data_IF_901164200725
#
_entry.id   IF_901164200725
#
_cell.length_a   1.000
_cell.length_b   1.000
_cell.length_c   1.000
_cell.angle_alpha   90.00
_cell.angle_beta   90.00
_cell.angle_gamma   90.00
#
_symmetry.space_group_name_H-M   'P 1'
#
loop_
_entity.id
_entity.type
_entity.pdbx_description
1 polymer ?
#
# COMPACT_ATOMS: atom_id res chain seq x y z
N UNK A 1 -15.98 18.85 -11.78
CA UNK A 1 -15.68 17.95 -11.25
C UNK A 1 -14.75 18.28 -10.14
N UNK A 2 -15.97 18.52 -8.88
CA UNK A 2 -15.01 19.01 -7.75
C UNK A 2 -14.71 17.87 -6.86
N UNK A 3 -13.51 18.44 -5.86
CA UNK A 3 -12.84 17.42 -4.87
C UNK A 3 -12.40 17.88 -3.82
N UNK A 4 -12.64 17.20 -2.74
CA UNK A 4 -12.09 18.06 -1.10
C UNK A 4 -11.00 17.01 -0.53
N UNK A 5 -10.08 17.34 -0.29
CA UNK A 5 -9.40 16.58 0.81
C UNK A 5 -9.89 16.70 2.18
N UNK A 6 -10.48 15.97 2.51
CA UNK A 6 -10.95 15.95 4.01
C UNK A 6 -9.86 15.83 5.10
N UNK A 7 -8.83 14.63 5.37
CA UNK A 7 -7.59 14.92 5.81
C UNK A 7 -6.50 14.08 4.84
N UNK A 8 -5.01 14.49 5.57
CA UNK A 8 -4.24 13.98 4.74
C UNK A 8 -2.90 13.44 6.14
N UNK A 9 -2.20 12.79 5.47
CA UNK A 9 -0.75 12.59 6.54
C UNK A 9 0.51 11.95 5.87
N UNK A 10 1.00 11.87 6.32
CA UNK A 10 2.40 11.02 5.88
C UNK A 10 2.64 10.38 6.90
N UNK A 11 3.18 8.88 7.29
CA UNK A 11 3.76 8.18 7.64
C UNK A 11 5.42 7.78 7.40
N UNK A 12 6.26 8.25 8.26
CA UNK A 12 7.32 7.77 7.88
C UNK A 12 8.15 6.61 8.04
N UNK A 13 8.58 5.79 7.20
CA UNK A 13 8.92 4.52 6.96
C UNK A 13 10.19 4.62 8.41
N UNK A 14 10.08 3.12 8.98
CA UNK A 14 11.23 2.75 9.96
C UNK A 14 12.60 2.38 9.20
N UNK A 15 13.80 2.92 9.37
CA UNK A 15 14.71 2.60 8.63
C UNK A 15 14.83 1.31 7.77
N UNK A 16 14.49 0.16 8.65
CA UNK A 16 14.32 -1.16 7.93
C UNK A 16 13.14 -0.99 6.56
N UNK A 17 12.53 -0.26 6.71
CA UNK A 17 11.76 -0.54 5.90
C UNK A 17 12.15 0.54 4.64
N UNK A 18 12.99 1.40 4.55
CA UNK A 18 13.53 2.33 3.74
C UNK A 18 14.32 1.55 2.44
N UNK A 19 15.41 0.80 3.63
CA UNK A 19 16.48 -0.12 2.97
C UNK A 19 15.38 -1.12 2.75
N UNK A 20 14.73 -1.60 2.82
CA UNK A 20 14.20 -2.77 2.15
C UNK A 20 13.97 -2.65 0.71
N UNK A 21 12.93 -1.54 0.89
CA UNK A 21 12.01 -1.01 -0.43
C UNK A 21 12.92 -0.04 -1.04
N UNK A 22 14.06 0.72 -0.87
CA UNK A 22 14.83 1.20 -1.66
C UNK A 22 15.42 0.26 -2.39
N UNK A 23 15.55 -1.02 -2.15
CA UNK A 23 16.45 -2.22 -2.82
C UNK A 23 15.95 -3.67 -3.64
N UNK A 24 14.41 -3.12 -3.26
CA UNK A 24 13.91 -4.75 -4.13
C UNK A 24 13.77 -4.56 -5.38
N UNK A 25 13.68 -3.65 -5.49
CA UNK A 25 13.69 -3.73 -7.43
C UNK A 25 15.54 -4.16 -8.11
N UNK A 26 16.33 -3.87 -7.78
CA UNK A 26 17.88 -4.05 -7.68
C UNK A 26 18.20 -5.89 -7.14
N UNK A 27 17.86 -6.22 -6.42
CA UNK A 27 17.99 -7.51 -5.58
C UNK A 27 17.32 -8.49 -5.72
N UNK A 28 15.94 -8.32 -7.12
CA UNK A 28 15.33 -9.21 -7.03
C UNK A 28 14.59 -9.91 -5.92
N UNK A 29 14.93 -9.25 -4.79
CA UNK A 29 14.52 -9.89 -3.61
C UNK A 29 13.00 -10.09 -3.19
N UNK A 30 12.20 -9.55 -3.90
CA UNK A 30 10.67 -9.53 -3.80
C UNK A 30 10.45 -11.03 -3.56
N UNK A 31 9.92 -11.25 -2.25
CA UNK A 31 8.78 -12.71 -1.90
C UNK A 31 8.16 -11.94 -1.84
N UNK A 32 6.66 -13.43 -1.28
CA UNK A 32 5.80 -13.24 -0.49
C UNK A 32 5.51 -12.70 0.70
N UNK A 33 7.01 -13.21 1.60
CA UNK A 33 6.92 -12.60 3.14
C UNK A 33 7.00 -11.69 3.20
N UNK A 34 7.63 -10.51 2.01
CA UNK A 34 7.66 -9.37 2.32
C UNK A 34 6.52 -8.74 1.99
N UNK A 35 6.07 -8.95 1.17
CA UNK A 35 4.42 -8.65 0.84
C UNK A 35 3.63 -8.78 1.54
N UNK A 36 3.82 -9.71 2.91
CA UNK A 36 2.86 -9.83 3.85
C UNK A 36 2.89 -8.53 4.96
N UNK A 37 4.80 -8.94 5.00
CA UNK A 37 4.82 -7.85 6.11
C UNK A 37 4.69 -6.36 5.82
N UNK A 38 4.46 -6.04 4.35
CA UNK A 38 4.64 -5.01 3.93
C UNK A 38 3.28 -4.53 4.17
N UNK A 39 2.24 -5.29 3.19
CA UNK A 39 0.45 -5.37 3.79
C UNK A 39 0.66 -4.83 5.15
N UNK A 40 0.90 -5.86 6.01
CA UNK A 40 0.77 -5.48 8.10
C UNK A 40 1.05 -4.38 8.09
N UNK A 41 1.90 -3.52 7.31
CA UNK A 41 2.68 -2.30 7.63
C UNK A 41 1.68 -1.08 7.29
N UNK A 42 1.34 -1.14 6.05
CA UNK A 42 -0.14 -0.24 5.60
C UNK A 42 -1.46 -0.16 6.48
N UNK A 43 -1.74 -2.29 6.33
CA UNK A 43 -2.85 -2.06 7.45
C UNK A 43 -2.94 -1.40 8.94
N UNK A 44 -1.41 -1.20 9.16
CA UNK A 44 -1.61 -0.53 10.74
C UNK A 44 -1.40 1.10 10.48
N UNK A 45 -0.86 1.58 9.52
CA UNK A 45 -1.03 3.19 9.34
C UNK A 45 -2.28 3.26 8.75
N UNK A 46 -3.13 2.57 7.97
CA UNK A 46 -4.29 3.07 7.97
C UNK A 46 -5.33 3.19 8.76
N UNK A 47 -5.00 2.09 9.95
CA UNK A 47 -5.88 2.18 11.48
C UNK A 47 -5.54 3.05 12.03
N UNK A 48 -4.37 3.77 12.02
CA UNK A 48 -3.99 4.73 12.91
C UNK A 48 -4.61 5.83 12.60
N UNK A 49 -4.34 6.04 10.84
CA UNK A 49 -4.96 7.35 10.24
C UNK A 49 -6.20 6.80 10.70
N UNK A 50 -7.40 6.09 10.27
CA UNK A 50 -8.78 6.15 10.62
C UNK A 50 -9.47 6.36 11.97
N UNK A 51 -8.38 5.65 13.16
CA UNK A 51 -8.73 6.19 14.74
C UNK A 51 -8.10 7.78 14.97
N UNK A 52 -7.14 8.29 14.20
CA UNK A 52 -6.78 10.18 14.54
C UNK A 52 -7.85 10.38 13.86
N UNK A 53 -8.45 10.58 12.90
CA UNK A 53 -9.45 11.10 12.18
C UNK A 53 -10.60 10.62 12.39
N UNK A 54 -10.57 9.93 13.55
CA UNK A 54 -12.43 9.05 13.63
C UNK A 54 -13.18 9.35 12.53
N UNK A 55 -12.39 8.48 11.65
CA UNK A 55 -13.30 8.49 10.36
C UNK A 55 -14.39 7.15 10.83
N UNK A 56 -15.82 7.13 9.92
CA UNK A 56 -16.73 6.23 10.52
C UNK A 56 -16.57 5.51 9.43
N UNK A 57 -16.63 6.05 8.10
CA UNK A 57 -17.60 5.29 6.65
C UNK A 57 -16.18 5.61 5.91
N UNK A 58 -15.90 4.39 5.10
CA UNK A 58 -15.42 4.35 4.08
C UNK A 58 -15.30 3.28 3.01
N UNK A 59 -15.75 4.08 1.67
CA UNK A 59 -16.44 3.06 0.98
C UNK A 59 -15.36 2.63 -0.13
N UNK A 60 -14.46 3.01 -0.28
CA UNK A 60 -12.69 2.00 -0.34
C UNK A 60 -11.74 2.41 -0.20
N UNK A 61 -11.02 1.77 -0.08
CA UNK A 61 -9.04 2.06 0.07
C UNK A 61 -8.50 2.06 -1.19
N UNK A 62 -7.85 2.77 -1.60
CA UNK A 62 -7.11 3.04 -3.17
C UNK A 62 -5.60 2.68 -3.00
N UNK A 63 -4.67 2.37 -3.24
CA UNK A 63 -3.05 2.36 -2.49
C UNK A 63 -2.76 2.18 -3.81
N UNK A 64 -1.55 2.80 -4.10
CA UNK A 64 -0.86 2.60 -5.39
C UNK A 64 0.54 1.54 -5.20
N UNK A 65 0.32 1.21 -4.18
CA UNK A 65 1.55 0.03 -3.71
C UNK A 65 2.91 0.40 -4.03
N UNK A 66 3.67 -0.71 -3.85
CA UNK A 66 5.67 -0.55 -4.24
C UNK A 66 5.97 -0.93 -5.63
N UNK A 67 6.49 -0.29 -6.62
CA UNK A 67 6.97 -1.00 -7.85
C UNK A 67 8.25 -1.55 -7.37
N UNK A 68 8.00 -3.11 -7.34
CA UNK A 68 9.27 -3.87 -6.88
C UNK A 68 10.18 -4.64 -8.11
N UNK A 69 9.57 -4.09 -9.44
CA UNK A 69 10.12 -4.68 -10.76
C UNK A 69 9.72 -3.37 -11.39
N UNK A 70 10.88 -2.92 -12.10
CA UNK A 70 10.30 -1.98 -13.28
C UNK A 70 11.37 -2.21 -14.57
N UNK A 71 10.74 -3.18 -15.57
CA UNK A 71 11.65 -3.51 -16.98
C UNK A 71 10.91 -3.00 -17.62
N UNK A 72 10.27 -1.79 -18.34
CA UNK A 72 10.09 -0.83 -19.18
C UNK A 72 10.15 -2.18 -20.97
N UNK A 73 11.49 -2.31 -20.95
CA UNK A 73 12.05 -2.89 -22.12
C UNK A 73 11.31 -4.37 -22.42
N UNK A 74 11.12 -4.94 -21.43
CA UNK A 74 10.36 -6.46 -21.44
C UNK A 74 8.75 -6.32 -21.09
N UNK A 75 8.52 -5.09 -20.90
CA UNK A 75 6.73 -4.53 -20.49
C UNK A 75 6.49 -5.72 -19.31
N UNK A 76 7.88 -5.60 -18.43
CA UNK A 76 7.42 -6.01 -17.37
C UNK A 76 7.85 -4.76 -15.50
N UNK A 77 6.23 -5.15 -15.12
CA UNK A 77 6.07 -3.93 -14.21
C UNK A 77 5.54 -4.84 -12.69
N UNK A 78 6.14 -4.90 -11.81
CA UNK A 78 5.75 -5.33 -10.51
C UNK A 78 5.91 -4.78 -9.07
N UNK A 79 4.23 -4.60 -8.71
CA UNK A 79 4.27 -3.96 -7.34
C UNK A 79 4.02 -5.21 -6.48
N UNK A 80 4.53 -4.46 -5.33
CA UNK A 80 3.94 -5.10 -3.92
C UNK A 80 2.93 -4.25 -3.53
N UNK A 81 1.75 -5.00 -3.19
CA UNK A 81 0.30 -4.67 -3.00
C UNK A 81 0.07 -5.26 -1.22
N UNK A 82 -1.14 -4.68 -1.12
CA UNK A 82 -2.14 -4.75 0.11
C UNK A 82 -2.44 -6.14 -0.32
N UNK A 83 -2.38 -7.06 0.61
CA UNK A 83 -3.12 -8.58 0.26
C UNK A 83 -4.88 -8.45 0.44
N UNK A 84 -5.59 -8.60 -0.07
CA UNK A 84 -6.83 -9.00 -0.23
C UNK A 84 -7.80 -9.61 1.08
N UNK A 85 -7.03 -10.52 1.97
CA UNK A 85 -7.37 -11.35 2.82
C UNK A 85 -6.90 -10.43 4.23
N UNK A 86 -5.76 -9.66 4.44
CA UNK A 86 -5.98 -8.73 5.56
C UNK A 86 -6.84 -7.22 5.22
N UNK A 87 -7.41 -6.90 4.25
CA UNK A 87 -8.62 -5.77 3.89
C UNK A 87 -10.03 -6.38 4.76
N UNK A 88 -10.31 -7.47 4.88
CA UNK A 88 -10.92 -7.67 6.13
C UNK A 88 -11.14 -7.59 7.41
N UNK A 89 -9.59 -6.92 7.67
CA UNK A 89 -9.39 -6.38 8.84
C UNK A 89 -9.23 -5.18 9.16
N UNK A 90 -9.73 -4.66 8.14
CA UNK A 90 -9.57 -3.02 8.05
C UNK A 90 -10.76 -2.67 7.74
N UNK A 91 -12.00 -3.13 7.03
CA UNK A 91 -13.33 -2.31 6.63
C UNK A 91 -14.26 -3.66 6.37
N UNK A 92 -15.68 -3.27 6.70
CA UNK A 92 -16.52 -4.17 6.35
C UNK A 92 -17.24 -4.40 5.66
N UNK A 93 -17.69 -3.26 4.60
CA UNK A 93 -18.06 -3.01 3.05
C UNK A 93 -17.11 -2.53 1.96
N UNK A 94 -15.95 -2.87 1.83
CA UNK A 94 -15.47 -2.35 0.69
C UNK A 94 -14.50 -2.59 -0.08
N UNK A 95 -14.67 -2.27 -1.69
CA UNK A 95 -13.84 -2.56 -2.47
C UNK A 95 -12.25 -2.73 -2.42
N UNK A 96 -11.14 -2.96 -2.93
CA UNK A 96 -10.24 -2.08 -2.89
C UNK A 96 -9.74 -2.20 -4.39
N UNK A 97 -9.70 -0.86 -5.16
CA UNK A 97 -9.01 -0.39 -6.14
C UNK A 97 -7.81 -0.57 -6.06
N UNK A 98 -7.09 -1.49 -6.83
CA UNK A 98 -5.61 -1.50 -7.18
C UNK A 98 -5.28 -1.65 -8.50
N UNK A 99 -4.21 -0.94 -8.87
CA UNK A 99 -3.70 -0.38 -9.94
C UNK A 99 -3.75 0.95 -10.26
N UNK A 100 -2.80 1.32 -10.33
CA UNK A 100 -2.61 2.51 -11.12
C UNK A 100 -1.23 2.17 -11.77
N UNK A 101 -1.31 1.23 -13.30
CA UNK A 101 -0.35 1.33 -13.88
C UNK A 101 0.63 2.69 -14.94
N UNK A 102 1.36 3.38 -14.51
CA UNK A 102 1.35 4.31 -15.30
C UNK A 102 2.64 3.91 -16.07
#
# INVERSE_FOLDING_TARGET
MEYEIINSKTYKYKKKWNVLLKNISQKNTFNRKINIDYTRLLSKYIKDFINEFSIQEIDFISSHGHTALHQPSNSLTYQIEIYQFLQNILIKRSFVILEFKM
#
